data_IF_497469712758
#
_entry.id   IF_497469712758
#
_cell.length_a   1.000
_cell.length_b   1.000
_cell.length_c   1.000
_cell.angle_alpha   90.00
_cell.angle_beta   90.00
_cell.angle_gamma   90.00
#
_symmetry.space_group_name_H-M   'P 1'
#
loop_
_entity.id
_entity.type
_entity.pdbx_description
1 polymer ?
#
# COMPACT_ATOMS: atom_id res chain seq x y z
N UNK A 1 6.79 -6.66 -36.66
CA UNK A 1 6.79 -6.72 -35.03
C UNK A 1 5.33 -6.24 -34.32
N UNK A 2 4.15 -6.64 -34.00
CA UNK A 2 2.81 -6.22 -34.29
C UNK A 2 3.36 -5.31 -33.23
N UNK A 3 3.34 -3.31 -33.43
CA UNK A 3 2.91 -2.85 -32.10
C UNK A 3 1.19 -2.43 -31.37
N UNK A 4 1.05 -3.15 -29.94
CA UNK A 4 0.19 -2.81 -29.54
C UNK A 4 -0.06 -1.74 -29.09
N UNK A 5 -1.19 -1.47 -29.57
CA UNK A 5 -2.18 -0.38 -29.25
C UNK A 5 -2.90 0.05 -28.12
N UNK A 6 -2.82 0.68 -27.27
CA UNK A 6 -3.11 1.01 -25.98
C UNK A 6 -5.10 0.83 -26.37
N UNK A 7 -5.45 0.04 -25.01
CA UNK A 7 -7.19 0.41 -26.02
C UNK A 7 -7.22 1.59 -25.38
N UNK A 8 -8.85 2.23 -25.97
CA UNK A 8 -9.59 3.39 -25.18
C UNK A 8 -9.59 3.80 -23.56
N UNK A 9 -10.43 2.50 -23.10
CA UNK A 9 -10.20 2.62 -21.72
C UNK A 9 -8.77 2.66 -20.74
N UNK A 10 -7.91 2.33 -21.24
CA UNK A 10 -6.54 2.86 -20.71
C UNK A 10 -6.18 3.85 -20.55
N UNK A 11 -6.26 4.51 -21.88
CA UNK A 11 -5.93 5.89 -22.12
C UNK A 11 -7.03 7.08 -21.29
N UNK A 12 -8.62 6.69 -21.44
CA UNK A 12 -9.27 7.69 -20.50
C UNK A 12 -8.94 7.78 -18.88
N UNK A 13 -8.18 6.38 -18.25
CA UNK A 13 -7.51 6.71 -16.81
C UNK A 13 -7.08 7.60 -16.74
N UNK A 14 -7.35 9.12 -15.64
CA UNK A 14 -6.60 9.85 -15.08
C UNK A 14 -6.74 9.76 -13.69
N UNK A 15 -4.77 9.54 -13.67
CA UNK A 15 -4.62 9.73 -12.12
C UNK A 15 -3.85 11.05 -11.39
N UNK A 16 -4.61 11.85 -11.28
CA UNK A 16 -4.02 13.34 -11.10
C UNK A 16 -2.84 13.44 -10.46
N UNK A 17 -2.27 12.75 -9.52
CA UNK A 17 -1.75 12.26 -8.32
C UNK A 17 -0.14 12.22 -8.98
N UNK A 18 -0.40 11.33 -10.28
CA UNK A 18 0.75 11.00 -11.00
C UNK A 18 0.89 11.89 -12.11
N UNK A 19 -0.58 12.57 -12.62
CA UNK A 19 -0.04 13.05 -13.93
C UNK A 19 0.92 14.19 -13.86
N UNK A 20 1.02 14.90 -12.52
CA UNK A 20 1.87 15.81 -12.44
C UNK A 20 3.13 15.72 -11.83
N UNK A 21 3.55 14.46 -12.00
CA UNK A 21 4.83 14.46 -12.35
C UNK A 21 5.31 14.53 -13.73
N UNK A 22 5.00 14.11 -15.01
CA UNK A 22 6.02 14.47 -15.93
C UNK A 22 5.91 15.96 -15.85
N UNK A 23 5.50 17.29 -15.89
CA UNK A 23 5.24 18.36 -15.81
C UNK A 23 6.39 18.80 -14.82
N UNK A 24 6.25 17.79 -13.52
CA UNK A 24 7.02 18.25 -12.38
C UNK A 24 8.73 18.15 -12.45
N UNK A 25 9.11 16.90 -13.65
CA UNK A 25 10.45 16.37 -14.05
C UNK A 25 10.87 17.56 -14.84
N UNK A 26 9.58 17.44 -16.01
CA UNK A 26 10.34 18.77 -17.18
C UNK A 26 10.99 19.98 -16.31
N UNK A 27 10.34 19.98 -15.19
CA UNK A 27 10.76 21.77 -14.76
C UNK A 27 11.95 21.34 -14.01
N UNK A 28 12.28 20.50 -13.48
CA UNK A 28 13.15 19.99 -12.84
C UNK A 28 14.04 19.95 -13.69
N UNK A 29 14.03 19.12 -14.67
CA UNK A 29 15.55 19.20 -15.50
C UNK A 29 15.82 20.67 -16.19
N UNK A 30 14.99 21.73 -16.36
CA UNK A 30 14.79 23.40 -17.21
C UNK A 30 15.66 23.73 -15.62
N UNK A 31 16.27 23.21 -14.04
CA UNK A 31 16.56 23.55 -13.16
C UNK A 31 16.14 24.37 -12.17
N UNK A 32 14.85 24.30 -11.94
CA UNK A 32 13.81 24.66 -11.09
C UNK A 32 13.99 23.45 -9.65
N UNK A 33 13.69 24.27 -8.66
CA UNK A 33 14.09 23.46 -7.11
C UNK A 33 12.60 23.16 -7.24
N UNK A 34 11.81 22.07 -6.99
CA UNK A 34 10.08 21.30 -7.22
C UNK A 34 10.27 20.79 -5.74
N UNK A 35 9.61 20.90 -4.65
CA UNK A 35 9.20 20.34 -3.44
C UNK A 35 8.04 19.56 -3.91
N UNK A 36 8.21 17.91 -3.25
CA UNK A 36 7.37 17.07 -4.35
C UNK A 36 6.39 17.26 -2.68
N UNK A 37 5.21 17.36 -2.36
CA UNK A 37 4.23 17.36 -1.76
C UNK A 37 3.24 16.27 -1.81
N UNK A 38 3.08 15.23 -2.76
CA UNK A 38 2.27 14.60 -3.66
C UNK A 38 1.77 13.43 -3.11
N UNK A 39 3.07 12.57 -2.63
CA UNK A 39 3.16 11.40 -2.17
C UNK A 39 3.93 11.45 -0.95
N UNK A 40 2.95 11.15 0.37
CA UNK A 40 4.14 10.97 1.14
C UNK A 40 5.21 9.87 1.36
N UNK A 41 6.27 9.75 1.27
CA UNK A 41 7.32 8.45 1.64
C UNK A 41 8.11 8.62 3.16
N UNK A 42 7.45 8.23 3.96
CA UNK A 42 8.10 8.52 5.77
C UNK A 42 9.90 8.05 5.52
N UNK A 43 9.91 6.82 4.49
CA UNK A 43 11.33 6.48 4.53
C UNK A 43 12.63 7.01 4.05
N UNK A 44 11.79 8.23 3.23
CA UNK A 44 12.57 8.93 2.58
C UNK A 44 13.33 10.00 3.62
N UNK A 45 12.79 10.24 4.57
CA UNK A 45 12.55 10.85 5.26
C UNK A 45 12.95 10.65 6.98
N UNK A 46 14.24 10.84 7.15
CA UNK A 46 14.61 9.38 8.57
C UNK A 46 13.75 8.97 9.54
N UNK A 47 12.65 8.70 8.70
CA UNK A 47 11.47 7.32 8.92
C UNK A 47 11.70 5.93 9.00
N UNK A 48 12.51 5.65 9.97
CA UNK A 48 12.51 4.07 9.48
C UNK A 48 11.61 2.88 9.99
N UNK A 49 11.64 1.97 8.86
CA UNK A 49 10.67 1.18 10.02
C UNK A 49 11.33 0.08 10.96
N UNK A 50 10.59 0.32 11.96
CA UNK A 50 10.97 -0.12 13.51
C UNK A 50 11.75 -1.19 12.89
N UNK A 51 12.68 -1.70 13.78
CA UNK A 51 14.18 -2.94 13.64
C UNK A 51 12.91 -4.25 14.11
N UNK A 52 11.98 -4.34 14.91
CA UNK A 52 11.25 -5.51 14.99
C UNK A 52 10.37 -5.97 13.79
N UNK A 53 9.82 -5.04 13.08
CA UNK A 53 9.53 -5.50 11.98
C UNK A 53 9.94 -5.68 10.83
N UNK A 54 11.17 -5.20 10.50
CA UNK A 54 12.21 -5.63 9.50
C UNK A 54 12.53 -6.93 10.00
N UNK A 55 12.92 -7.24 11.23
CA UNK A 55 13.67 -8.47 11.80
C UNK A 55 12.29 -9.50 11.37
N UNK A 56 10.91 -9.53 11.66
CA UNK A 56 9.62 -9.78 11.45
C UNK A 56 10.02 -10.29 9.95
N UNK A 57 10.04 -9.39 8.91
CA UNK A 57 9.40 -9.75 7.81
C UNK A 57 10.89 -10.88 6.98
N UNK A 58 12.29 -10.42 8.00
CA UNK A 58 13.15 -11.24 7.25
C UNK A 58 13.26 -12.63 7.78
N UNK A 59 12.86 -13.30 8.66
CA UNK A 59 12.77 -14.28 9.53
C UNK A 59 11.55 -15.07 8.85
N UNK A 60 10.22 -14.14 8.29
CA UNK A 60 9.07 -14.62 7.82
C UNK A 60 9.88 -15.82 6.42
N UNK A 61 10.94 -14.75 5.38
CA UNK A 61 11.51 -14.94 4.21
C UNK A 61 12.18 -15.99 4.40
N UNK A 62 13.13 -16.30 5.97
CA UNK A 62 13.83 -17.23 6.05
C UNK A 62 13.55 -18.71 6.21
N UNK A 63 12.43 -18.97 7.21
CA UNK A 63 11.54 -19.91 7.03
C UNK A 63 10.41 -20.32 6.13
N UNK A 64 10.55 -19.70 4.99
CA UNK A 64 9.83 -19.94 3.94
C UNK A 64 7.90 -19.78 4.35
N UNK A 65 8.04 -19.09 5.19
CA UNK A 65 6.04 -18.72 5.93
C UNK A 65 5.85 -16.92 4.86
N UNK A 66 6.05 -17.63 3.68
CA UNK A 66 5.49 -16.18 2.20
C UNK A 66 4.71 -17.01 0.96
N UNK A 67 4.13 -17.91 1.77
CA UNK A 67 2.77 -18.76 0.52
C UNK A 67 1.55 -17.83 0.72
N UNK A 68 0.75 -18.46 -0.05
CA UNK A 68 -1.10 -18.17 -0.17
C UNK A 68 -1.50 -17.82 0.77
N UNK A 69 -2.05 -17.16 1.70
CA UNK A 69 -3.13 -17.05 3.10
C UNK A 69 -4.17 -17.16 2.64
N UNK A 70 -5.26 -17.33 3.29
CA UNK A 70 -6.67 -17.92 3.09
C UNK A 70 -7.00 -16.41 2.39
N UNK A 71 -8.50 -16.66 1.46
CA UNK A 71 -8.88 -14.91 1.27
C UNK A 71 -9.17 -14.10 2.06
N UNK A 72 -9.39 -14.42 3.66
CA UNK A 72 -9.83 -13.35 4.50
C UNK A 72 -8.72 -12.66 5.18
N UNK A 73 -7.63 -13.79 4.68
CA UNK A 73 -6.32 -13.57 5.24
C UNK A 73 -6.03 -14.46 6.91
N UNK A 74 -4.72 -13.68 7.02
CA UNK A 74 -3.91 -14.70 8.03
C UNK A 74 -5.01 -14.75 9.77
N UNK A 75 -5.31 -15.59 10.55
CA UNK A 75 -6.10 -15.92 11.38
C UNK A 75 -5.23 -14.92 12.56
N UNK A 76 -4.03 -14.89 12.52
CA UNK A 76 -2.93 -14.33 13.45
C UNK A 76 -2.95 -13.11 13.44
N UNK A 77 -3.06 -12.80 12.05
CA UNK A 77 -3.20 -11.09 12.13
C UNK A 77 -4.51 -10.45 12.29
N UNK A 78 -5.59 -11.07 11.56
CA UNK A 78 -6.80 -10.53 11.70
C UNK A 78 -7.40 -10.73 13.24
N UNK A 79 -7.01 -11.44 14.27
CA UNK A 79 -7.14 -11.37 15.51
C UNK A 79 -6.23 -10.31 16.62
N UNK A 80 -4.79 -10.35 16.08
CA UNK A 80 -4.36 -8.98 16.20
C UNK A 80 -4.92 -7.37 16.18
N UNK A 81 -5.62 -7.44 15.02
CA UNK A 81 -5.83 -6.17 14.34
C UNK A 81 -7.24 -5.99 15.34
N UNK A 82 -7.69 -7.36 15.91
CA UNK A 82 -9.29 -6.91 16.62
C UNK A 82 -8.78 -6.76 18.16
N UNK A 83 -7.26 -7.03 18.75
CA UNK A 83 -7.23 -7.14 19.69
C UNK A 83 -6.87 -5.73 19.93
N UNK A 84 -5.94 -4.89 18.93
CA UNK A 84 -5.90 -3.46 18.68
C UNK A 84 -7.02 -2.46 18.28
N UNK A 85 -7.86 -2.60 17.89
CA UNK A 85 -8.91 -2.14 17.65
C UNK A 85 -9.41 -2.07 18.82
N UNK A 86 -10.33 -3.19 19.48
CA UNK A 86 -10.63 -3.38 20.82
C UNK A 86 -10.21 -1.84 21.93
N UNK A 87 -8.51 -2.62 22.26
CA UNK A 87 -7.57 -1.61 22.92
C UNK A 87 -7.67 -0.10 22.63
N UNK A 88 -7.87 0.39 21.53
CA UNK A 88 -7.32 1.38 20.98
C UNK A 88 -8.38 2.39 20.96
N UNK A 89 -9.90 1.68 20.08
CA UNK A 89 -10.98 2.36 19.42
C UNK A 89 -11.75 2.02 20.24
N UNK A 90 -11.84 0.93 21.25
CA UNK A 90 -13.28 0.40 21.43
C UNK A 90 -13.87 -0.03 21.05
N UNK A 91 -13.47 -0.86 19.65
CA UNK A 91 -14.52 -1.45 18.61
C UNK A 91 -14.18 -2.69 19.42
N UNK A 92 -15.77 -3.45 19.13
CA UNK A 92 -15.51 -5.52 20.04
C UNK A 92 -16.59 -5.69 18.28
N UNK A 93 -15.89 -6.28 17.55
CA UNK A 93 -16.65 -7.08 16.15
C UNK A 93 -15.86 -7.98 16.15
N UNK A 94 -16.12 -9.49 15.38
CA UNK A 94 -15.81 -11.06 15.20
C UNK A 94 -14.94 -10.96 14.51
N UNK A 95 -13.68 -11.95 14.37
CA UNK A 95 -13.51 -12.38 13.71
C UNK A 95 -13.95 -12.17 12.23
N UNK A 96 -15.20 -12.85 11.71
CA UNK A 96 -15.61 -12.57 10.42
C UNK A 96 -15.79 -11.29 9.81
N UNK A 97 -15.52 -10.24 10.87
CA UNK A 97 -15.74 -9.03 10.20
C UNK A 97 -14.15 -8.28 10.10
N UNK A 98 -13.64 -9.16 10.03
CA UNK A 98 -12.42 -8.56 9.79
C UNK A 98 -11.96 -9.25 8.39
N UNK A 99 -11.27 -8.14 7.56
CA UNK A 99 -10.73 -9.28 5.96
C UNK A 99 -9.59 -8.63 5.87
N UNK A 100 -8.63 -9.00 5.30
CA UNK A 100 -7.28 -8.60 5.10
C UNK A 100 -7.39 -8.23 3.06
N UNK A 101 -7.11 -6.96 2.97
CA UNK A 101 -7.13 -6.83 1.76
C UNK A 101 -5.89 -6.45 1.26
N UNK A 102 -5.25 -6.32 -0.40
CA UNK A 102 -4.09 -6.05 -1.18
C UNK A 102 -4.46 -4.19 -1.31
N UNK A 103 -4.24 -3.70 0.03
CA UNK A 103 -3.85 -2.12 0.01
C UNK A 103 -5.88 -1.24 0.10
N UNK A 104 -5.81 -0.42 0.74
CA UNK A 104 -7.08 0.65 0.65
C UNK A 104 -7.96 0.43 -0.52
N UNK A 105 -7.18 0.14 -1.69
CA UNK A 105 -8.26 0.65 -3.07
C UNK A 105 -8.89 -0.68 -3.12
N UNK A 106 -8.37 -2.35 -2.47
CA UNK A 106 -9.16 -3.39 -2.54
C UNK A 106 -10.22 -3.17 -1.97
N UNK A 107 -10.54 -2.68 -0.56
CA UNK A 107 -11.40 -2.64 0.34
C UNK A 107 -12.37 -1.35 0.43
N UNK A 108 -12.01 -0.24 -0.59
CA UNK A 108 -12.88 0.52 -1.07
C UNK A 108 -13.89 0.14 -2.09
N UNK A 109 -13.61 -1.07 -2.59
CA UNK A 109 -13.96 -1.68 -3.51
C UNK A 109 -15.34 -2.47 -3.28
N UNK A 110 -15.03 -3.10 -1.88
CA UNK A 110 -15.78 -3.97 -1.42
C UNK A 110 -16.70 -3.49 -0.54
N UNK A 111 -16.84 -2.53 -0.62
CA UNK A 111 -17.79 -1.75 0.49
C UNK A 111 -19.18 -1.15 -0.64
#
# INVERSE_FOLDING_TARGET
MAIMKATKRSLDVSYAIRDILLPARELEKNGAEIIKLHIGDPNKFDFETPKHVRDALCRAVEINDNGYAESEGYVELREAILRKEKKKNNVDVGIDDCVITNRVTEAIQMI
#
